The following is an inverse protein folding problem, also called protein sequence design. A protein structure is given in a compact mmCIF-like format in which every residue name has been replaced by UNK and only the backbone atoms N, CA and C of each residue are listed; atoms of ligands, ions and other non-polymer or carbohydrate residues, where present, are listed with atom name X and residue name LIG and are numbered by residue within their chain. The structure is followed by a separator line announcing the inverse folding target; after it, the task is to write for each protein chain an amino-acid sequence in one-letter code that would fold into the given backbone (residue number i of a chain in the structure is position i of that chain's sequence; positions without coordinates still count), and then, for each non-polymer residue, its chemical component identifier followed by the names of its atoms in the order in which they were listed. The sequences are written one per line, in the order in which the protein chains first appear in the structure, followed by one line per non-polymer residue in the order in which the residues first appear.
data_IF_938358343383
#
_entry.id   IF_938358343383
#
_cell.length_a   1.000
_cell.length_b   1.000
_cell.length_c   1.000
_cell.angle_alpha   90.00
_cell.angle_beta   90.00
_cell.angle_gamma   90.00
#
_symmetry.space_group_name_H-M   'P 1'
#
loop_
_entity.id
_entity.type
_entity.pdbx_description
1 polymer ?
#
# COMPACT_ATOMS: atom_id res chain seq x y z
N UNK A 1 15.45 21.29 2.01
CA UNK A 1 13.79 21.50 2.00
C UNK A 1 13.53 22.91 2.02
N UNK A 2 13.09 23.93 0.98
CA UNK A 2 12.78 25.29 1.44
C UNK A 2 11.04 25.30 2.20
N UNK A 3 11.54 25.42 3.14
CA UNK A 3 10.05 25.64 3.78
C UNK A 3 9.73 27.36 3.57
N UNK A 4 8.15 27.65 2.71
CA UNK A 4 7.52 29.31 2.81
C UNK A 4 7.99 30.04 4.12
N UNK A 5 8.13 30.94 3.87
CA UNK A 5 7.88 31.85 4.94
C UNK A 5 7.13 33.31 5.27
N UNK A 6 6.25 33.77 5.77
CA UNK A 6 5.82 34.97 5.58
C UNK A 6 6.30 35.86 6.01
N UNK A 7 6.32 37.05 6.39
CA UNK A 7 6.74 38.33 7.20
C UNK A 7 5.82 38.30 8.62
N UNK A 8 4.34 37.97 7.99
CA UNK A 8 3.31 38.21 8.68
C UNK A 8 2.70 37.03 9.96
N UNK A 9 3.07 35.36 9.00
CA UNK A 9 2.75 34.19 9.95
C UNK A 9 3.97 33.61 10.31
N UNK A 10 4.82 33.72 9.57
CA UNK A 10 6.00 33.13 10.06
C UNK A 10 6.27 31.82 9.14
N UNK A 11 6.70 30.87 9.36
CA UNK A 11 6.77 29.49 8.99
C UNK A 11 5.12 29.16 8.69
N UNK A 12 5.49 28.65 7.10
CA UNK A 12 3.66 28.17 6.98
C UNK A 12 3.70 26.63 6.93
N UNK A 13 4.66 26.22 7.15
CA UNK A 13 4.95 24.88 7.19
C UNK A 13 4.61 23.85 5.75
N UNK A 14 5.17 24.69 5.26
CA UNK A 14 4.75 23.76 3.06
C UNK A 14 6.27 23.33 3.75
N UNK A 15 6.43 22.18 2.75
CA UNK A 15 7.96 21.82 2.22
C UNK A 15 7.82 20.81 1.06
N UNK A 16 9.05 20.82 0.39
CA UNK A 16 9.26 19.75 -0.55
C UNK A 16 10.06 19.20 -0.13
N UNK A 17 9.90 18.71 0.29
CA UNK A 17 11.40 17.36 0.99
C UNK A 17 11.66 15.99 0.78
N UNK A 18 10.83 15.51 -0.62
CA UNK A 18 10.94 14.49 -0.59
C UNK A 18 9.97 13.32 0.85
N UNK A 19 10.60 12.04 0.59
CA UNK A 19 11.40 11.36 -0.13
C UNK A 19 11.06 11.19 -1.60
N UNK A 20 11.61 10.56 -2.57
CA UNK A 20 11.79 10.32 -4.01
C UNK A 20 11.78 9.12 -4.29
N UNK A 21 12.89 8.51 -3.41
CA UNK A 21 13.13 6.63 -3.28
C UNK A 21 12.34 6.40 -2.50
N UNK A 22 12.65 5.21 -2.18
CA UNK A 22 11.46 3.99 -1.59
C UNK A 22 12.73 4.54 -0.10
N UNK A 23 11.11 4.69 1.17
CA UNK A 23 11.45 4.64 2.12
C UNK A 23 10.90 3.57 2.89
N UNK A 24 11.00 2.85 3.86
CA UNK A 24 9.49 1.86 4.24
C UNK A 24 8.56 2.76 5.71
N UNK A 25 7.42 2.22 5.41
CA UNK A 25 6.23 2.87 6.49
C UNK A 25 6.59 3.34 7.70
N UNK A 26 7.48 2.79 8.43
CA UNK A 26 7.52 3.73 9.85
C UNK A 26 8.37 5.14 9.77
N UNK A 27 9.28 5.42 8.17
CA UNK A 27 10.17 6.54 8.09
C UNK A 27 9.01 7.44 8.28
N UNK A 28 7.69 7.65 7.60
CA UNK A 28 6.65 8.56 7.83
C UNK A 28 6.44 9.33 9.02
N UNK A 29 6.31 7.93 10.41
CA UNK A 29 6.15 8.30 11.64
C UNK A 29 7.03 8.72 12.66
N UNK A 30 8.39 8.51 12.22
CA UNK A 30 9.62 8.68 13.03
C UNK A 30 10.03 9.82 12.37
N UNK A 31 10.02 10.42 11.37
CA UNK A 31 10.83 11.62 10.77
C UNK A 31 9.87 12.70 10.79
N UNK A 32 10.37 13.93 11.65
CA UNK A 32 10.17 14.90 12.09
C UNK A 32 10.34 16.55 11.17
N UNK A 33 11.65 16.08 10.80
CA UNK A 33 12.44 17.05 10.05
C UNK A 33 12.77 17.11 8.92
N UNK A 34 12.29 15.90 7.93
CA UNK A 34 12.59 15.92 7.00
C UNK A 34 11.55 15.80 5.62
N UNK A 35 11.35 14.57 5.10
CA UNK A 35 10.04 14.52 4.14
C UNK A 35 8.90 14.02 5.25
N UNK A 36 8.86 13.04 6.53
CA UNK A 36 7.74 12.63 7.42
C UNK A 36 6.74 13.59 7.70
N UNK A 37 5.76 13.03 8.20
CA UNK A 37 4.06 13.39 8.16
C UNK A 37 4.81 13.91 9.15
N UNK A 38 4.44 15.80 8.56
CA UNK A 38 4.50 17.53 9.75
C UNK A 38 4.36 18.07 8.54
N UNK A 39 3.57 19.32 8.99
CA UNK A 39 3.40 20.36 7.99
C UNK A 39 2.40 20.09 6.63
N UNK A 40 2.72 21.10 5.49
CA UNK A 40 2.35 20.49 4.20
C UNK A 40 3.08 19.80 3.37
N UNK A 41 3.15 18.75 2.93
CA UNK A 41 4.29 18.50 1.66
C UNK A 41 4.20 18.55 0.39
N UNK A 42 4.13 19.71 -0.42
CA UNK A 42 3.79 19.91 -1.55
C UNK A 42 4.01 18.84 -2.75
N UNK A 43 5.29 17.40 -2.78
CA UNK A 43 5.47 16.91 -3.93
C UNK A 43 6.25 16.05 -2.84
N UNK A 44 5.97 14.62 -3.24
CA UNK A 44 6.76 13.37 -2.53
C UNK A 44 6.15 12.13 -3.47
N UNK A 45 7.22 11.44 -3.58
CA UNK A 45 7.06 9.98 -4.14
C UNK A 45 7.44 8.91 -3.64
N UNK A 46 7.28 7.77 -3.99
CA UNK A 46 8.15 6.53 -3.12
C UNK A 46 8.55 5.29 -4.23
N UNK A 47 9.89 5.65 -4.47
CA UNK A 47 10.30 4.84 -5.45
C UNK A 47 9.55 4.40 -6.62
N UNK A 48 10.08 3.13 -7.28
CA UNK A 48 9.41 2.26 -8.23
C UNK A 48 8.16 1.79 -7.84
N UNK A 49 6.68 2.47 -8.54
CA UNK A 49 6.11 1.75 -8.45
C UNK A 49 5.56 1.24 -10.02
N UNK A 50 5.44 -0.37 -9.63
CA UNK A 50 6.02 -1.08 -10.57
C UNK A 50 4.34 -1.37 -11.45
N UNK A 51 4.50 -1.57 -12.43
CA UNK A 51 3.52 -2.12 -13.76
C UNK A 51 3.24 -3.61 -13.50
N UNK A 52 2.02 -3.44 -13.55
CA UNK A 52 1.52 -5.17 -13.85
C UNK A 52 2.26 -6.00 -14.23
N UNK A 53 2.25 -7.11 -14.79
CA UNK A 53 3.66 -7.80 -15.25
C UNK A 53 3.14 -8.00 -16.73
N UNK A 54 1.94 -7.79 -17.26
CA UNK A 54 1.27 -7.74 -18.36
C UNK A 54 1.70 -6.54 -18.96
N UNK A 55 1.55 -5.75 -18.31
CA UNK A 55 2.39 -4.01 -19.07
C UNK A 55 4.31 -4.25 -19.19
N UNK A 56 4.25 -4.95 -18.27
CA UNK A 56 5.82 -4.67 -18.21
C UNK A 56 6.46 -5.57 -19.25
N UNK A 57 5.65 -6.59 -19.94
CA UNK A 57 6.09 -7.72 -20.66
C UNK A 57 5.53 -6.78 -22.41
N UNK A 58 5.31 -5.51 -22.47
CA UNK A 58 4.84 -4.20 -23.58
C UNK A 58 6.35 -3.91 -23.45
N UNK A 59 7.24 -3.40 -22.41
CA UNK A 59 8.22 -2.45 -22.51
C UNK A 59 9.70 -3.25 -22.34
N UNK A 60 9.39 -4.79 -21.82
CA UNK A 60 10.87 -5.21 -22.14
C UNK A 60 10.90 -6.56 -22.13
N UNK A 61 11.41 -6.66 -23.69
CA UNK A 61 11.63 -7.98 -24.01
C UNK A 61 11.57 -9.10 -22.78
N UNK A 62 10.92 -10.50 -23.55
CA UNK A 62 10.75 -11.87 -22.66
C UNK A 62 12.17 -11.89 -22.28
N UNK A 63 13.02 -11.92 -22.88
CA UNK A 63 14.33 -12.56 -22.68
C UNK A 63 15.38 -12.11 -21.59
N UNK A 64 14.87 -10.37 -21.12
CA UNK A 64 14.88 -9.53 -20.45
C UNK A 64 13.84 -9.10 -19.66
N UNK A 65 12.95 -10.01 -19.02
CA UNK A 65 12.30 -9.91 -17.67
C UNK A 65 13.23 -10.21 -16.71
N UNK A 66 13.93 -11.29 -16.95
CA UNK A 66 14.03 -11.84 -15.63
C UNK A 66 15.40 -13.00 -15.96
N UNK A 67 16.91 -12.95 -14.91
CA UNK A 67 16.99 -11.76 -13.90
C UNK A 67 17.09 -10.82 -14.46
N UNK A 68 16.65 -9.19 -14.01
CA UNK A 68 16.98 -8.27 -14.29
C UNK A 68 18.02 -7.58 -14.75
N UNK A 69 17.61 -6.85 -16.11
CA UNK A 69 18.69 -6.75 -17.39
C UNK A 69 18.70 -5.20 -16.86
N UNK A 70 19.98 -4.45 -17.65
CA UNK A 70 19.72 -3.41 -18.05
C UNK A 70 18.89 -2.45 -18.72
N UNK A 71 18.12 -3.11 -19.20
CA UNK A 71 16.81 -2.69 -20.32
C UNK A 71 15.74 -2.42 -18.78
N UNK A 72 15.89 -2.57 -17.80
CA UNK A 72 14.98 -1.98 -16.45
C UNK A 72 15.16 -0.79 -16.73
N UNK A 73 17.07 -0.66 -16.30
CA UNK A 73 16.99 0.95 -15.72
C UNK A 73 17.03 1.96 -16.73
N UNK A 74 16.31 1.67 -18.23
CA UNK A 74 15.97 2.90 -19.17
C UNK A 74 14.53 3.12 -19.05
N UNK A 75 13.99 2.18 -18.10
CA UNK A 75 12.70 2.17 -17.47
C UNK A 75 12.49 3.27 -16.50
N UNK A 76 13.70 3.51 -15.86
CA UNK A 76 13.53 4.33 -14.14
C UNK A 76 13.99 5.54 -14.39
N UNK A 77 14.60 6.57 -14.19
CA UNK A 77 14.66 7.91 -14.06
C UNK A 77 15.87 8.45 -15.01
N UNK A 78 16.24 9.39 -15.36
CA UNK A 78 17.50 9.86 -15.85
C UNK A 78 18.02 10.31 -15.20
N UNK A 79 18.34 10.53 -13.87
CA UNK A 79 19.09 11.63 -12.54
C UNK A 79 20.01 10.67 -12.39
N UNK A 80 20.74 11.47 -11.97
CA UNK A 80 22.19 10.65 -11.81
C UNK A 80 22.27 10.21 -9.99
N UNK A 81 20.47 9.98 -9.85
CA UNK A 81 20.76 9.71 -8.15
C UNK A 81 20.32 8.03 -8.56
N UNK A 82 20.41 7.19 -7.03
CA UNK A 82 19.63 6.20 -7.12
C UNK A 82 18.57 5.38 -7.72
N UNK A 83 18.05 6.54 -8.45
CA UNK A 83 16.57 6.64 -8.73
C UNK A 83 17.00 5.85 -10.65
N UNK A 84 17.73 6.06 -10.95
CA UNK A 84 18.35 5.85 -12.39
C UNK A 84 18.56 4.17 -12.43
N UNK A 85 17.89 3.51 -11.70
CA UNK A 85 17.96 1.84 -11.88
C UNK A 85 17.31 1.13 -10.55
N UNK A 86 16.77 -0.09 -10.97
CA UNK A 86 16.03 -0.91 -10.09
C UNK A 86 16.68 -1.42 -8.86
N UNK A 87 18.12 -1.10 -8.49
CA UNK A 87 19.00 -1.18 -7.55
C UNK A 87 18.35 -1.45 -6.24
N UNK A 88 17.56 -0.23 -5.66
CA UNK A 88 16.88 0.21 -4.57
C UNK A 88 15.39 -0.83 -4.44
N UNK A 89 14.83 -1.03 -5.21
CA UNK A 89 13.80 -1.56 -5.02
C UNK A 89 14.36 -3.13 -4.75
N UNK A 90 15.13 -3.40 -6.02
CA UNK A 90 15.66 -5.42 -5.65
C UNK A 90 16.19 -4.86 -4.17
N UNK A 91 17.17 -4.46 -3.79
CA UNK A 91 17.50 -4.47 -2.27
C UNK A 91 16.28 -4.76 -1.16
N UNK A 92 15.41 -3.69 -1.32
CA UNK A 92 14.23 -3.58 -0.88
C UNK A 92 13.75 -4.76 -0.90
N UNK A 93 13.09 -5.46 -1.57
CA UNK A 93 12.72 -7.06 -1.98
C UNK A 93 13.79 -8.05 -1.08
N UNK A 94 14.66 -8.35 -1.50
CA UNK A 94 15.79 -8.51 -1.11
C UNK A 94 15.78 -8.40 0.35
N UNK A 95 15.98 -7.71 1.03
CA UNK A 95 15.94 -7.54 2.23
C UNK A 95 14.61 -7.68 3.04
N UNK A 96 13.22 -6.75 2.22
CA UNK A 96 12.09 -7.40 3.56
C UNK A 96 11.48 -8.71 3.21
N UNK A 97 11.45 -9.25 1.75
CA UNK A 97 10.73 -10.77 1.68
C UNK A 97 11.29 -11.41 1.17
N UNK A 98 13.18 -11.30 1.21
CA UNK A 98 13.97 -12.17 0.27
C UNK A 98 14.06 -12.29 -0.90
N UNK A 99 15.26 -12.90 -1.24
CA UNK A 99 15.09 -13.00 -2.65
C UNK A 99 13.98 -13.37 -3.64
N UNK A 100 14.20 -12.95 -4.89
CA UNK A 100 12.56 -13.29 -5.60
C UNK A 100 13.11 -14.51 -6.78
N UNK A 101 12.32 -15.35 -6.64
CA UNK A 101 12.86 -16.46 -7.25
C UNK A 101 12.78 -16.56 -8.96
N UNK A 102 12.18 -15.33 -9.38
CA UNK A 102 12.06 -15.65 -10.90
C UNK A 102 10.70 -13.80 -11.00
N UNK A 103 10.47 -14.12 -12.21
CA UNK A 103 9.90 -12.51 -12.76
C UNK A 103 8.46 -12.38 -11.93
N UNK A 104 7.88 -13.80 -11.51
CA UNK A 104 6.22 -13.42 -11.66
C UNK A 104 6.47 -12.93 -10.04
N UNK A 105 7.38 -13.44 -8.89
CA UNK A 105 7.53 -12.90 -7.95
C UNK A 105 8.04 -11.81 -7.20
N UNK A 106 9.32 -11.39 -8.17
CA UNK A 106 9.36 -10.05 -8.06
C UNK A 106 8.64 -8.96 -8.44
N UNK A 107 7.72 -9.34 -9.26
CA UNK A 107 6.55 -8.08 -9.30
C UNK A 107 5.62 -8.22 -8.59
N UNK A 108 5.17 -9.73 -7.79
CA UNK A 108 4.72 -9.65 -6.46
C UNK A 108 4.90 -9.00 -5.40
N UNK A 109 6.39 -9.39 -5.33
CA UNK A 109 7.10 -8.97 -3.83
C UNK A 109 7.02 -7.08 -4.22
N UNK A 110 7.56 -6.48 -5.46
CA UNK A 110 7.46 -4.99 -5.89
C UNK A 110 5.79 -4.46 -5.33
N UNK A 111 5.14 -5.06 -5.73
CA UNK A 111 3.75 -4.68 -5.02
C UNK A 111 3.62 -4.39 -3.95
N UNK A 112 3.83 -5.85 -3.18
CA UNK A 112 3.94 -5.47 -1.75
C UNK A 112 4.58 -4.42 -1.33
N UNK A 113 5.90 -4.32 -1.51
CA UNK A 113 6.64 -2.19 -1.75
C UNK A 113 5.99 -1.51 -1.56
N UNK A 114 5.56 -1.56 -2.75
CA UNK A 114 4.44 -0.18 -3.24
C UNK A 114 3.35 -0.50 -2.17
N UNK A 115 2.28 -1.22 -2.51
CA UNK A 115 1.45 -0.81 -1.55
C UNK A 115 1.42 -0.27 -0.33
N UNK A 116 2.79 -0.64 0.57
CA UNK A 116 2.29 -1.08 1.89
C UNK A 116 3.09 0.55 2.11
N UNK A 117 4.46 0.74 1.48
CA UNK A 117 4.70 2.51 1.83
C UNK A 117 3.86 3.29 1.29
N UNK A 118 3.21 2.70 0.09
CA UNK A 118 2.80 4.25 -0.48
C UNK A 118 0.94 4.87 0.44
N UNK A 119 0.91 3.11 0.87
CA UNK A 119 -0.79 3.60 1.82
C UNK A 119 -0.13 4.46 3.04
N UNK A 120 0.87 4.06 3.55
CA UNK A 120 2.16 4.73 5.22
C UNK A 120 2.04 5.97 4.59
N UNK A 121 2.56 6.22 3.52
CA UNK A 121 2.87 7.39 3.57
C UNK A 121 1.46 8.72 3.52
N UNK A 122 0.15 8.38 2.97
CA UNK A 122 -1.04 9.11 2.91
C UNK A 122 -1.63 9.09 4.58
N UNK A 123 -1.78 7.78 5.05
CA UNK A 123 -1.94 7.80 6.49
C UNK A 123 -1.63 8.12 7.74
N UNK A 124 0.25 8.28 7.26
CA UNK A 124 0.66 9.18 8.70
C UNK A 124 0.23 10.28 8.42
N UNK A 125 0.30 10.79 7.46
CA UNK A 125 -0.36 12.45 7.58
C UNK A 125 -1.53 12.99 8.12
N UNK A 126 -2.76 11.65 7.88
CA UNK A 126 -4.19 11.55 8.13
C UNK A 126 -4.36 11.13 9.87
N UNK A 127 -3.46 10.23 10.07
CA UNK A 127 -3.21 10.12 11.48
C UNK A 127 -2.73 11.20 12.76
N UNK A 128 -1.52 11.85 11.84
CA UNK A 128 -0.57 12.91 12.46
C UNK A 128 -1.52 14.28 12.74
N UNK A 129 -3.05 14.75 12.14
CA UNK A 129 -3.70 15.84 12.26
C UNK A 129 -4.14 16.55 13.50
N UNK A 130 -3.38 17.42 14.04
CA UNK A 130 -3.49 19.12 13.27
C UNK A 130 -2.09 19.66 12.64
N UNK A 131 -1.17 18.72 13.41
CA UNK A 131 0.17 18.95 13.12
C UNK A 131 0.24 18.73 11.50
N UNK A 132 -0.14 17.69 10.49
CA UNK A 132 0.04 17.69 9.22
C UNK A 132 -1.26 18.31 8.55
N UNK A 133 -0.85 19.11 7.38
CA UNK A 133 -2.08 19.74 6.96
C UNK A 133 -2.85 19.28 5.32
N UNK A 134 -1.44 18.70 4.86
CA UNK A 134 -1.85 17.44 3.68
C UNK A 134 -0.40 17.35 2.96
N UNK A 135 -0.44 15.96 1.74
CA UNK A 135 0.43 15.62 1.28
C UNK A 135 0.04 15.90 0.09
N UNK A 136 0.92 16.08 -1.38
CA UNK A 136 0.69 15.95 -3.02
C UNK A 136 1.46 14.52 -3.10
N UNK A 137 0.45 13.20 -3.91
CA UNK A 137 1.79 12.34 -4.88
C UNK A 137 2.35 13.03 -6.00
N UNK A 138 3.55 12.83 -6.00
CA UNK A 138 4.47 12.66 -7.33
C UNK A 138 4.14 11.30 -8.00
N UNK A 139 3.77 11.44 -8.79
CA UNK A 139 2.76 11.77 -9.55
C UNK A 139 1.74 10.78 -9.63
N UNK A 140 0.66 11.11 -10.53
CA UNK A 140 -0.37 10.39 -10.80
C UNK A 140 -0.34 9.73 -12.48
N UNK A 141 0.78 9.57 -13.13
CA UNK A 141 1.15 9.00 -14.15
C UNK A 141 2.27 8.92 -15.14
N UNK A 142 3.20 8.56 -15.56
CA UNK A 142 4.14 8.80 -16.82
C UNK A 142 3.34 9.15 -18.19
N UNK A 143 4.38 9.88 -18.52
CA UNK A 143 3.93 10.29 -20.01
C UNK A 143 4.94 9.47 -21.41
N UNK A 144 5.83 8.01 -20.82
CA UNK A 144 6.20 7.37 -21.13
C UNK A 144 6.13 6.02 -20.67
N UNK A 145 6.77 5.18 -20.96
CA UNK A 145 6.35 3.78 -20.12
C UNK A 145 7.93 3.68 -19.13
N UNK A 146 7.31 4.46 -17.94
CA UNK A 146 8.70 4.52 -16.58
C UNK A 146 7.79 3.44 -14.96
N UNK A 147 8.85 3.00 -14.83
CA UNK A 147 8.76 2.81 -13.22
C UNK A 147 8.62 3.37 -11.71
N UNK A 148 8.31 4.23 -12.25
CA UNK A 148 8.65 5.77 -10.72
C UNK A 148 7.15 6.56 -10.97
N UNK A 149 6.81 6.21 -9.59
CA UNK A 149 5.73 7.29 -9.07
C UNK A 149 4.44 7.48 -9.53
N UNK A 150 3.97 6.82 -10.23
CA UNK A 150 2.73 6.56 -10.90
C UNK A 150 1.70 5.77 -10.33
N UNK A 151 0.69 6.12 -9.94
CA UNK A 151 -0.90 5.47 -9.77
C UNK A 151 -1.44 4.74 -10.92
N UNK A 152 -0.92 5.08 -12.39
CA UNK A 152 -1.54 4.56 -13.14
C UNK A 152 -0.13 4.45 -14.34
N UNK A 153 0.31 3.38 -14.84
CA UNK A 153 1.67 2.73 -15.99
C UNK A 153 0.51 3.82 -17.21
N UNK A 154 1.95 3.76 -18.05
CA UNK A 154 1.65 4.03 -19.20
C UNK A 154 -0.03 3.93 -19.85
N UNK A 155 -0.23 2.48 -19.66
CA UNK A 155 -1.12 1.58 -20.63
C UNK A 155 -2.50 2.31 -20.16
N UNK A 156 -2.18 2.92 -18.81
CA UNK A 156 -3.49 3.12 -18.13
C UNK A 156 -4.23 2.20 -17.32
N UNK A 157 -3.20 1.09 -16.79
CA UNK A 157 -3.42 0.21 -15.85
C UNK A 157 -3.16 0.78 -14.61
N UNK A 158 -3.86 0.98 -13.15
CA UNK A 158 -4.11 1.48 -11.89
C UNK A 158 -2.45 0.19 -11.22
N UNK A 159 -1.50 0.72 -10.69
CA UNK A 159 -0.75 -0.33 -10.08
C UNK A 159 -1.31 -0.59 -8.49
N UNK A 160 -0.46 -1.07 -7.76
CA UNK A 160 -1.00 -1.44 -6.48
C UNK A 160 -0.91 0.18 -5.80
N UNK A 161 0.08 1.21 -5.80
CA UNK A 161 0.10 2.64 -5.26
C UNK A 161 -1.69 2.94 -5.10
N UNK A 162 -2.14 2.91 -6.52
CA UNK A 162 -3.42 3.60 -6.97
C UNK A 162 -4.31 2.91 -5.65
N UNK A 163 -4.38 1.81 -5.27
CA UNK A 163 -5.18 1.05 -4.40
C UNK A 163 -4.69 1.25 -3.22
N UNK A 164 -3.65 1.45 -2.78
CA UNK A 164 -2.75 1.90 -1.50
C UNK A 164 -3.19 3.16 -1.12
N UNK A 165 -3.05 4.48 -2.26
CA UNK A 165 -3.47 5.40 -1.78
C UNK A 165 -5.42 5.67 -1.82
N UNK A 166 -5.79 4.79 -2.65
CA UNK A 166 -7.59 4.58 -2.31
C UNK A 166 -8.19 4.04 -1.30
N UNK A 167 -7.26 2.93 -0.39
CA UNK A 167 -7.24 2.56 1.27
C UNK A 167 -7.11 3.60 1.99
N UNK A 168 -6.01 4.22 2.06
CA UNK A 168 -5.76 5.13 2.57
C UNK A 168 -6.35 6.58 2.59
N UNK A 169 -6.80 6.77 1.50
CA UNK A 169 -8.25 7.95 1.32
C UNK A 169 -9.30 7.99 2.02
N UNK A 170 -10.17 6.60 1.72
CA UNK A 170 -11.41 6.70 2.82
C UNK A 170 -11.78 7.52 3.73
N UNK A 171 -12.65 7.73 3.39
CA UNK A 171 -13.31 9.06 4.47
C UNK A 171 -13.41 8.31 5.60
N UNK A 172 -13.58 7.33 6.34
CA UNK A 172 -13.71 6.78 7.62
C UNK A 172 -12.19 5.51 7.50
N UNK A 173 -11.36 5.70 7.91
CA UNK A 173 -10.04 4.66 8.21
C UNK A 173 -9.53 4.39 9.66
N UNK A 174 -9.46 2.53 9.82
CA UNK A 174 -8.73 2.41 11.16
C UNK A 174 -6.91 2.28 10.51
N UNK A 175 -6.30 3.10 11.67
CA UNK A 175 -4.83 3.33 11.12
C UNK A 175 -3.49 2.65 11.96
N UNK A 176 -3.03 1.68 11.82
CA UNK A 176 -2.16 1.28 12.57
C UNK A 176 -1.07 2.92 12.73
N UNK A 177 -0.34 2.95 13.62
CA UNK A 177 0.77 4.22 14.01
C UNK A 177 2.02 2.97 14.60
N UNK A 178 2.63 3.46 13.52
CA UNK A 178 4.39 2.69 13.62
C UNK A 178 4.81 3.34 14.67
N UNK A 179 4.66 4.25 15.07
CA UNK A 179 5.49 5.17 16.32
C UNK A 179 5.25 4.51 17.92
N UNK A 180 4.21 4.97 17.80
CA UNK A 180 3.54 4.21 19.06
C UNK A 180 2.68 2.83 19.23
N UNK A 181 2.81 2.02 17.97
CA UNK A 181 2.51 0.45 18.12
C UNK A 181 0.80 1.51 18.24
N UNK A 182 -0.47 1.67 18.08
CA UNK A 182 -1.17 2.19 18.65
C UNK A 182 -2.32 2.25 17.38
N UNK A 183 -3.20 1.14 17.65
CA UNK A 183 -4.87 1.83 16.23
C UNK A 183 -5.50 2.89 16.42
N UNK A 184 -5.59 4.02 15.64
CA UNK A 184 -6.16 5.09 15.72
C UNK A 184 -7.60 4.94 14.51
N UNK A 185 -8.96 5.61 15.07
CA UNK A 185 -9.92 5.60 13.64
C UNK A 185 -9.62 7.20 13.83
N UNK A 186 -9.48 7.24 12.14
CA UNK A 186 -9.55 8.73 11.62
C UNK A 186 -10.55 9.09 10.85
N UNK A 187 -11.40 10.04 10.93
CA UNK A 187 -12.31 10.08 10.29
C UNK A 187 -12.25 11.85 9.35
N UNK A 188 -12.42 12.22 7.90
CA UNK A 188 -12.41 13.06 7.34
C UNK A 188 -13.44 13.09 6.50
N UNK A 189 -14.54 12.48 6.95
CA UNK A 189 -16.37 12.18 6.42
C UNK A 189 -16.92 13.07 6.97
N UNK A 190 -18.11 12.79 6.65
CA UNK A 190 -19.32 13.16 7.54
C UNK A 190 -19.83 12.29 7.64
N UNK A 191 -19.32 11.43 8.61
CA UNK A 191 -20.24 10.25 9.39
C UNK A 191 -20.00 10.91 11.14
N UNK A 192 -20.97 10.73 11.54
CA UNK A 192 -21.16 11.17 12.78
C UNK A 192 -22.15 10.23 13.80
N UNK A 193 -21.20 9.84 14.96
CA UNK A 193 -22.06 8.89 16.19
C UNK A 193 -21.36 7.96 15.68
N UNK A 194 -22.09 6.70 16.63
CA UNK A 194 -21.56 5.53 17.05
C UNK A 194 -21.07 4.40 15.26
N UNK A 195 -19.27 3.91 15.65
CA UNK A 195 -19.27 2.88 15.21
C UNK A 195 -18.47 2.01 15.95
N UNK A 196 -18.24 1.03 15.16
CA UNK A 196 -17.89 -0.36 15.63
C UNK A 196 -16.47 -0.73 14.87
N UNK A 197 -15.26 -0.71 15.88
CA UNK A 197 -14.02 -1.31 15.24
C UNK A 197 -13.63 -1.91 15.59
N UNK A 198 -12.78 -3.35 15.02
CA UNK A 198 -12.52 -4.73 15.19
C UNK A 198 -11.00 -4.76 14.84
N UNK A 199 -10.96 -5.30 15.63
CA UNK A 199 -9.30 -5.65 14.93
C UNK A 199 -8.97 -7.44 15.58
N UNK A 200 -8.26 -8.12 14.25
CA UNK A 200 -7.72 -9.68 14.80
C UNK A 200 -5.98 -8.98 14.56
N UNK A 201 -5.39 -10.03 15.24
CA UNK A 201 -3.85 -10.04 15.47
C UNK A 201 -3.46 -12.01 15.15
N UNK A 202 -2.82 -11.88 13.74
CA UNK A 202 -2.22 -12.96 13.90
C UNK A 202 -0.95 -13.26 13.99
N UNK A 203 -0.32 -14.33 14.74
CA UNK A 203 1.50 -14.50 14.39
C UNK A 203 1.73 -14.97 12.52
N UNK A 204 3.14 -15.18 13.19
CA UNK A 204 3.70 -15.29 11.69
C UNK A 204 3.18 -16.23 10.81
N UNK A 205 2.61 -17.53 11.56
CA UNK A 205 1.93 -18.30 10.94
C UNK A 205 0.54 -18.75 10.77
N UNK A 206 -0.58 -17.49 10.75
CA UNK A 206 -1.43 -17.24 10.82
C UNK A 206 -2.60 -17.37 11.79
N UNK A 207 -2.00 -18.07 13.17
CA UNK A 207 -2.67 -18.39 14.09
C UNK A 207 -3.03 -17.35 14.88
N UNK A 208 -4.38 -16.84 15.29
CA UNK A 208 -4.99 -15.76 15.92
C UNK A 208 -4.35 -15.66 17.14
N UNK A 209 -4.08 -14.69 17.38
CA UNK A 209 -3.42 -14.42 18.71
C UNK A 209 -4.31 -13.51 19.58
N UNK A 210 -5.09 -13.01 18.57
CA UNK A 210 -6.08 -11.96 19.40
C UNK A 210 -6.99 -11.32 18.46
N UNK A 211 -9.07 -11.24 19.00
CA UNK A 211 -9.43 -10.54 18.89
C UNK A 211 -10.34 -9.65 19.51
N UNK A 212 -10.59 -8.45 19.15
CA UNK A 212 -11.15 -6.99 19.95
C UNK A 212 -12.24 -6.82 19.05
N UNK A 213 -13.04 -6.15 20.17
CA UNK A 213 -14.25 -4.92 19.45
C UNK A 213 -14.21 -3.77 20.08
N UNK A 214 -14.67 -2.54 19.48
CA UNK A 214 -14.78 -1.62 20.29
C UNK A 214 -15.60 -0.53 20.12
N UNK A 215 -17.07 -0.05 20.64
CA UNK A 215 -17.72 1.14 19.77
C UNK A 215 -17.38 2.33 20.31
N UNK A 216 -17.23 3.29 19.40
CA UNK A 216 -16.57 4.39 19.65
C UNK A 216 -17.24 5.30 18.96
N UNK A 217 -17.42 7.01 19.95
CA UNK A 217 -18.10 7.69 18.85
C UNK A 217 -17.16 8.35 18.09
N UNK A 218 -17.56 9.11 16.88
CA UNK A 218 -17.35 9.26 15.65
C UNK A 218 -17.76 10.96 14.51
N UNK A 219 -16.85 11.79 14.71
CA UNK A 219 -17.52 12.64 14.51
C UNK A 219 -16.75 13.74 13.37
N UNK A 220 -17.05 14.34 12.43
CA UNK A 220 -16.20 15.27 11.29
C UNK A 220 -14.55 15.63 11.92
N UNK A 221 -13.97 14.81 11.16
CA UNK A 221 -12.04 15.73 11.48
C UNK A 221 -11.08 15.12 13.08
N UNK A 222 -12.40 14.18 13.20
CA UNK A 222 -12.18 13.49 14.93
C UNK A 222 -10.75 12.20 14.33
N UNK A 223 -9.81 12.18 15.14
CA UNK A 223 -8.99 10.96 15.46
C UNK A 223 -9.59 10.74 16.77
N UNK A 224 -9.49 9.07 17.02
CA UNK A 224 -9.69 8.47 18.24
C UNK A 224 -8.81 6.92 18.58
N UNK A 225 -8.08 7.34 19.43
CA UNK A 225 -7.38 6.00 19.98
C UNK A 225 -8.09 4.83 20.49
N UNK A 226 -7.91 3.63 19.09
CA UNK A 226 -9.08 2.64 19.21
C UNK A 226 -8.66 1.65 20.48
N UNK A 227 -7.20 0.98 20.17
CA UNK A 227 -6.42 0.18 20.24
C UNK A 227 -5.07 0.59 20.99
N UNK A 228 -4.44 -0.77 21.62
CA UNK A 228 -2.92 -0.47 22.20
C UNK A 228 -2.63 -1.94 21.25
N UNK A 229 -1.51 -2.12 20.45
CA UNK A 229 -0.72 -2.76 20.41
C UNK A 229 0.40 -3.08 20.65
N UNK A 230 1.07 -2.67 21.51
CA UNK A 230 2.49 -2.91 22.12
C UNK A 230 3.20 -3.93 22.74
N UNK A 231 2.28 -5.32 22.91
CA UNK A 231 2.07 -6.09 23.58
C UNK A 231 2.48 -6.74 21.95
N UNK A 232 2.66 -6.55 21.21
CA UNK A 232 2.77 -7.30 19.89
C UNK A 232 4.54 -6.75 19.64
N UNK A 233 5.00 -6.10 19.93
CA UNK A 233 5.89 -5.28 19.53
C UNK A 233 7.48 -6.28 19.62
N UNK A 234 8.19 -6.01 18.68
CA UNK A 234 9.53 -7.24 18.92
C UNK A 234 9.35 -8.70 18.47
N UNK A 235 7.63 -8.53 17.99
CA UNK A 235 7.42 -10.09 17.12
C UNK A 235 7.32 -9.93 15.77
N UNK A 236 7.27 -10.82 14.58
CA UNK A 236 6.17 -10.34 13.50
C UNK A 236 4.86 -10.84 14.24
N UNK A 237 4.16 -10.06 13.36
CA UNK A 237 2.65 -10.14 13.24
C UNK A 237 1.49 -9.81 12.38
N UNK A 238 0.59 -10.02 12.09
CA UNK A 238 -0.16 -9.04 10.98
C UNK A 238 -1.78 -9.05 11.84
N UNK A 239 -2.14 -7.87 11.31
CA UNK A 239 -3.26 -6.81 12.15
C UNK A 239 -4.15 -6.48 11.09
N UNK A 240 -5.38 -6.91 11.24
CA UNK A 240 -6.23 -7.06 10.43
C UNK A 240 -7.23 -5.98 11.34
N UNK A 241 -8.17 -4.78 10.61
CA UNK A 241 -8.59 -3.83 11.29
C UNK A 241 -10.37 -3.83 10.05
N UNK A 242 -11.39 -3.53 10.92
CA UNK A 242 -12.39 -3.29 10.02
C UNK A 242 -13.29 -2.49 11.36
N UNK A 243 -13.82 -1.59 10.19
CA UNK A 243 -15.01 -0.66 10.45
C UNK A 243 -16.33 -0.60 10.28
N UNK A 244 -17.23 -0.58 11.00
CA UNK A 244 -18.78 -1.10 10.53
C UNK A 244 -19.45 0.12 11.51
N UNK A 245 -20.50 0.55 10.69
CA UNK A 245 -21.54 1.40 11.16
C UNK A 245 -22.37 0.38 12.43
N UNK A 246 -23.37 1.58 13.12
CA UNK A 246 -24.05 1.08 14.09
C UNK A 246 -24.78 0.09 14.04
N UNK A 247 -25.52 -0.20 12.40
CA UNK A 247 -26.15 -1.02 12.26
C UNK A 247 -25.27 -2.74 11.60
N UNK A 248 -24.05 -2.47 11.66
CA UNK A 248 -22.76 -3.69 11.92
C UNK A 248 -22.44 -3.89 9.85
N UNK A 249 -22.95 -2.42 9.34
CA UNK A 249 -22.40 -2.58 7.79
C UNK A 249 -21.41 -2.11 7.87
N UNK A 250 -20.26 -2.93 7.00
CA UNK A 250 -18.76 -2.38 6.50
C UNK A 250 -18.67 -0.96 5.88
N UNK A 251 -17.77 -0.43 6.70
CA UNK A 251 -17.50 0.74 6.47
C UNK A 251 -15.81 0.98 5.79
N UNK A 252 -15.28 0.30 6.38
CA UNK A 252 -13.94 0.53 6.08
C UNK A 252 -13.27 -0.70 6.22
N UNK A 253 -11.98 -1.09 6.00
CA UNK A 253 -10.97 -1.97 6.35
C UNK A 253 -9.55 -1.99 6.19
N UNK A 254 -8.53 -2.42 6.59
CA UNK A 254 -7.21 -2.58 6.47
C UNK A 254 -6.57 -3.79 7.14
N UNK A 255 -5.24 -4.07 6.38
CA UNK A 255 -4.59 -4.60 7.19
C UNK A 255 -2.61 -4.62 6.82
N UNK A 256 -2.13 -5.13 7.47
CA UNK A 256 -0.46 -4.57 7.80
C UNK A 256 -0.27 -5.99 8.58
N UNK A 257 1.17 -6.31 7.55
CA UNK A 257 2.50 -7.01 8.00
C UNK A 257 3.58 -5.95 9.33
N UNK A 258 3.58 -6.58 10.08
CA UNK A 258 4.02 -5.88 10.99
C UNK A 258 5.77 -6.77 11.44
N UNK A 259 6.83 -6.42 11.13
CA UNK A 259 8.16 -6.63 11.20
C UNK A 259 8.65 -6.66 12.54
N UNK A 260 9.68 -7.77 13.15
CA UNK A 260 9.93 -7.22 14.55
C UNK A 260 10.73 -6.12 14.75
N UNK A 261 11.26 -5.81 13.50
CA UNK A 261 12.26 -4.70 13.78
C UNK A 261 11.87 -3.31 12.74
N UNK A 262 12.36 -2.34 12.82
CA UNK A 262 11.72 -1.23 11.84
C UNK A 262 13.15 -1.21 11.02
N UNK A 263 13.04 -0.80 10.25
CA UNK A 263 13.97 -0.56 9.05
C UNK A 263 14.95 0.38 9.51
N UNK A 264 16.27 0.59 9.29
CA UNK A 264 17.46 1.23 10.25
C UNK A 264 18.23 2.19 8.84
N UNK A 265 17.80 3.25 9.22
CA UNK A 265 18.10 4.46 7.76
C UNK A 265 19.88 5.27 8.24
N UNK A 266 20.77 5.31 7.39
CA UNK A 266 21.20 6.18 7.21
C UNK A 266 21.31 7.56 7.23
N UNK A 267 21.05 8.25 7.94
CA UNK A 267 20.64 9.75 8.18
C UNK A 267 21.76 10.57 7.96
N UNK A 268 23.20 10.36 8.03
CA UNK A 268 24.22 10.78 7.57
C UNK A 268 24.26 10.85 5.81
N UNK A 269 23.57 10.06 5.43
CA UNK A 269 23.83 10.37 3.72
C UNK A 269 22.30 10.52 3.21
N UNK A 270 21.50 11.41 4.02
CA UNK A 270 20.31 11.79 3.57
C UNK A 270 20.50 13.32 2.98
N UNK A 271 19.91 12.81 1.63
CA UNK A 271 19.28 13.63 0.70
C UNK A 271 17.92 14.23 0.69
N UNK A 272 17.83 15.11 0.49
CA UNK A 272 16.23 16.14 0.04
C UNK A 272 15.34 14.61 -0.90
N UNK A 273 15.85 13.71 -0.96
CA UNK A 273 15.12 12.85 -1.97
C UNK A 273 15.41 11.35 -1.87
N UNK A 274 16.45 11.60 -1.22
CA UNK A 274 16.35 9.46 -0.68
C UNK A 274 17.30 9.63 0.52
N UNK A 275 16.46 8.74 1.33
CA UNK A 275 17.27 8.12 2.80
C UNK A 275 17.80 6.90 2.78
N UNK A 276 18.93 6.51 2.41
CA UNK A 276 19.26 5.24 2.57
C UNK A 276 18.79 4.55 3.53
N UNK A 277 18.83 2.92 3.66
CA UNK A 277 18.50 1.71 4.18
C UNK A 277 19.87 1.08 4.38
N UNK A 278 20.12 0.93 5.63
CA UNK A 278 21.14 -0.22 5.73
C UNK A 278 21.01 -1.16 6.31
N UNK A 279 19.58 -1.68 7.16
CA UNK A 279 19.25 -2.78 7.11
C UNK A 279 17.46 -3.02 7.12
N UNK A 280 16.56 -3.72 6.94
CA UNK A 280 14.96 -3.88 6.26
C UNK A 280 14.50 -4.54 7.42
N UNK A 281 13.58 -4.09 7.37
CA UNK A 281 12.31 -5.06 8.45
C UNK A 281 11.64 -5.80 7.99
N UNK A 282 11.85 -7.26 8.58
CA UNK A 282 12.06 -8.95 8.15
C UNK A 282 9.78 -9.01 7.71
N UNK A 283 9.95 -9.45 6.07
CA UNK A 283 8.31 -9.03 6.16
C UNK A 283 8.24 -10.82 5.38
N UNK A 284 9.24 -11.90 5.45
CA UNK A 284 9.38 -12.79 5.06
C UNK A 284 8.50 -13.59 4.77
N UNK A 285 8.14 -13.68 6.33
CA UNK A 285 6.57 -14.24 6.55
C UNK A 285 5.22 -13.91 6.38
N UNK A 286 5.43 -13.02 5.17
CA UNK A 286 3.63 -12.70 4.51
C UNK A 286 4.01 -13.64 3.56
N UNK A 287 5.06 -13.83 2.83
CA UNK A 287 5.14 -15.07 1.65
C UNK A 287 5.32 -15.88 1.53
N UNK A 288 5.60 -16.74 3.29
CA UNK A 288 6.21 -17.71 3.28
C UNK A 288 4.50 -18.53 3.56
N UNK A 289 3.86 -17.64 3.57
CA UNK A 289 2.62 -18.43 4.02
C UNK A 289 2.66 -19.56 3.38
N UNK A 290 1.54 -21.30 3.61
CA UNK A 290 1.04 -21.87 2.97
C UNK A 290 0.12 -21.62 1.85
N UNK A 291 -0.35 -22.62 0.29
CA UNK A 291 -0.79 -22.22 0.08
C UNK A 291 -2.62 -21.45 0.48
N UNK A 292 -2.87 -20.62 -0.18
CA UNK A 292 -4.20 -20.63 0.72
C UNK A 292 -5.17 -21.24 -0.47
N UNK A 293 -6.32 -22.02 0.56
CA UNK A 293 -7.55 -22.74 -0.51
C UNK A 293 -8.58 -21.53 -0.77
N UNK A 294 -8.32 -20.44 -2.14
CA UNK A 294 -9.56 -19.65 -2.23
C UNK A 294 -10.17 -19.92 -3.23
N UNK A 295 -11.48 -20.05 -3.30
CA UNK A 295 -12.36 -19.98 -3.89
C UNK A 295 -12.80 -18.78 -4.84
N UNK A 296 -12.99 -18.72 -6.00
CA UNK A 296 -13.38 -17.33 -6.62
C UNK A 296 -14.95 -17.89 -7.63
N UNK A 297 -16.21 -17.26 -7.28
CA UNK A 297 -17.10 -17.25 -8.39
C UNK A 297 -17.23 -15.40 -8.75
N UNK A 298 -17.73 -15.76 -9.99
CA UNK A 298 -18.08 -14.29 -11.00
C UNK A 298 -19.58 -14.27 -11.24
N UNK A 299 -19.81 -12.88 -11.08
CA UNK A 299 -20.89 -12.94 -12.28
C UNK A 299 -21.03 -11.44 -12.76
N UNK A 300 -21.91 -11.71 -13.66
CA UNK A 300 -22.11 -9.92 -14.42
C UNK A 300 -23.37 -9.77 -14.44
N UNK A 301 -23.72 -8.32 -13.94
CA UNK A 301 -24.92 -7.64 -14.67
C UNK A 301 -25.02 -6.17 -14.99
N UNK A 302 -25.20 -5.67 -15.99
CA UNK A 302 -24.94 -4.39 -16.47
C UNK A 302 -23.69 -3.99 -16.61
N UNK A 303 -23.00 -4.87 -17.01
CA UNK A 303 -21.28 -4.34 -16.92
C UNK A 303 -20.85 -4.30 -15.89
N UNK A 304 -21.44 -4.79 -14.65
CA UNK A 304 -20.61 -5.13 -13.48
C UNK A 304 -20.28 -6.34 -13.31
N UNK A 305 -19.26 -6.40 -13.09
CA UNK A 305 -18.54 -7.83 -13.17
C UNK A 305 -18.48 -7.71 -10.85
N UNK A 306 -19.17 -8.88 -10.74
CA UNK A 306 -19.24 -9.18 -8.72
C UNK A 306 -18.31 -10.37 -9.03
N UNK A 307 -17.52 -10.55 -8.31
CA UNK A 307 -16.29 -11.17 -7.87
C UNK A 307 -16.50 -11.62 -6.15
N UNK A 308 -16.71 -12.49 -5.89
CA UNK A 308 -17.19 -13.42 -4.52
C UNK A 308 -15.86 -14.26 -4.63
N UNK A 309 -14.97 -13.82 -3.71
CA UNK A 309 -13.85 -14.90 -2.93
C UNK A 309 -13.87 -15.07 -1.69
N UNK A 310 -13.74 -16.66 -1.19
CA UNK A 310 -13.76 -17.02 0.09
C UNK A 310 -12.16 -17.79 0.22
N UNK A 311 -11.74 -17.66 1.48
CA UNK A 311 -10.67 -18.36 1.70
C UNK A 311 -11.18 -19.67 2.57
N UNK A 312 -10.82 -20.55 1.51
CA UNK A 312 -11.32 -21.90 2.65
C UNK A 312 -10.38 -22.55 3.76
N UNK A 313 -8.67 -21.92 3.91
CA UNK A 313 -8.04 -22.19 4.41
C UNK A 313 -7.84 -21.98 5.94
N UNK A 314 -6.44 -22.29 6.75
CA UNK A 314 -6.59 -21.69 7.98
C UNK A 314 -5.45 -20.57 8.00
N UNK A 315 -5.15 -20.14 6.74
CA UNK A 315 -3.71 -19.43 6.87
C UNK A 315 -4.25 -18.28 5.84
N UNK A 316 -3.65 -17.53 5.59
CA UNK A 316 -4.04 -16.09 5.68
C UNK A 316 -3.47 -15.72 3.71
N UNK A 317 -4.19 -15.93 3.25
CA UNK A 317 -3.87 -15.17 1.41
C UNK A 317 -3.36 -13.41 1.52
N UNK A 318 -2.24 -13.21 1.16
CA UNK A 318 -1.96 -12.23 1.59
C UNK A 318 -1.33 -11.84 -0.43
N UNK A 319 -2.26 -10.61 -0.18
CA UNK A 319 -1.58 -9.89 -2.02
C UNK A 319 -2.45 -10.62 -3.04
N UNK A 320 -3.38 -10.73 -2.59
CA UNK A 320 -4.37 -11.02 -3.73
C UNK A 320 -5.10 -10.04 -4.95
N UNK A 321 -5.02 -10.42 -6.23
CA UNK A 321 -4.70 -9.27 -7.33
C UNK A 321 -5.80 -9.88 -8.13
N UNK A 322 -6.57 -8.95 -8.89
CA UNK A 322 -7.64 -9.22 -9.62
C UNK A 322 -7.61 -8.83 -10.64
N UNK A 323 -7.42 -9.22 -11.80
CA UNK A 323 -7.37 -8.62 -13.52
C UNK A 323 -8.14 -9.26 -14.29
N UNK A 324 -9.00 -8.21 -15.14
CA UNK A 324 -10.27 -8.36 -15.85
C UNK A 324 -8.83 -8.33 -17.15
N UNK A 325 -9.39 -9.34 -17.80
CA UNK A 325 -8.82 -9.92 -19.20
C UNK A 325 -9.56 -10.04 -20.06
N UNK A 326 -9.00 -9.39 -21.90
CA UNK A 326 -10.08 -9.70 -22.77
C UNK A 326 -9.75 -11.32 -23.09
N UNK A 327 -10.19 -11.58 -24.07
CA UNK A 327 -10.54 -13.25 -24.82
C UNK A 327 -8.63 -13.20 -25.28
N UNK A 328 -8.00 -12.51 -25.40
CA UNK A 328 -6.48 -12.30 -26.16
C UNK A 328 -5.69 -12.44 -24.68
N UNK A 329 -6.05 -12.36 -23.47
CA UNK A 329 -5.26 -12.39 -22.58
C UNK A 329 -4.81 -10.76 -22.19
N UNK A 330 -5.08 -9.85 -22.54
CA UNK A 330 -4.68 -8.45 -22.49
C UNK A 330 -5.58 -8.09 -21.31
N UNK A 331 -4.99 -7.33 -20.43
CA UNK A 331 -5.72 -6.69 -19.14
C UNK A 331 -6.71 -5.33 -20.12
N UNK A 332 -7.39 -5.55 -19.95
CA UNK A 332 -8.90 -4.19 -20.42
C UNK A 332 -8.89 -3.21 -19.30
N UNK A 333 -8.80 -2.13 -20.33
CA UNK A 333 -8.74 -1.05 -19.59
C UNK A 333 -10.22 -0.01 -20.43
N UNK A 334 -10.83 1.22 -19.37
CA UNK A 334 -10.75 0.82 -18.09
C UNK A 334 -11.26 -0.03 -17.41
N UNK A 335 -11.17 -0.70 -16.42
CA UNK A 335 -11.77 -1.57 -15.70
C UNK A 335 -11.47 -0.62 -14.33
N UNK A 336 -12.41 -0.79 -13.55
CA UNK A 336 -12.83 0.28 -12.18
C UNK A 336 -13.12 -0.74 -11.09
N UNK A 337 -12.05 -1.43 -10.31
CA UNK A 337 -11.92 -2.10 -8.96
C UNK A 337 -12.45 -1.46 -8.43
N UNK A 338 -13.39 -1.68 -7.50
CA UNK A 338 -14.27 -1.73 -6.02
C UNK A 338 -13.01 -1.77 -4.76
N UNK A 339 -11.94 -2.84 -4.89
CA UNK A 339 -10.89 -2.99 -4.06
C UNK A 339 -9.92 -3.77 -5.02
N UNK A 340 -8.53 -4.15 -4.89
CA UNK A 340 -7.81 -5.20 -4.92
C UNK A 340 -5.83 -4.70 -4.60
N UNK A 341 -5.29 -5.64 -4.49
CA UNK A 341 -4.09 -5.93 -3.65
C UNK A 341 -4.95 -5.99 -2.18
N UNK A 342 -5.26 -6.87 -1.95
CA UNK A 342 -5.96 -7.15 -0.40
C UNK A 342 -5.44 -8.84 0.26
N UNK A 343 -5.58 -8.79 0.94
CA UNK A 343 -5.87 -10.03 2.05
C UNK A 343 -6.84 -10.51 2.23
N UNK A 344 -6.98 -11.58 2.24
CA UNK A 344 -7.89 -12.65 3.23
C UNK A 344 -7.84 -13.27 4.02
N UNK A 345 -8.35 -13.15 5.18
CA UNK A 345 -8.39 -14.24 6.20
C UNK A 345 -8.85 -15.32 6.34
N UNK A 346 -8.57 -15.98 7.23
CA UNK A 346 -8.61 -17.39 7.52
C UNK A 346 -10.42 -17.55 7.59
N UNK A 347 -11.00 -18.27 6.98
CA UNK A 347 -12.71 -18.62 6.72
C UNK A 347 -13.09 -17.31 5.99
N UNK A 348 -11.99 -16.25 5.44
CA UNK A 348 -13.08 -14.64 5.33
C UNK A 348 -13.61 -14.75 3.56
N UNK A 349 -14.63 -14.41 3.55
CA UNK A 349 -15.68 -14.23 2.43
C UNK A 349 -15.20 -12.74 2.26
N UNK A 350 -15.12 -12.50 0.82
CA UNK A 350 -15.23 -10.81 0.16
C UNK A 350 -15.85 -10.99 -0.94
N UNK A 351 -16.59 -9.55 -1.22
CA UNK A 351 -17.02 -9.01 -2.56
C UNK A 351 -16.33 -7.88 -3.11
N UNK A 352 -15.83 -8.10 -4.06
CA UNK A 352 -15.38 -7.04 -5.11
C UNK A 352 -16.26 -7.05 -6.11
N UNK A 353 -15.90 -5.63 -6.57
CA UNK A 353 -16.78 -5.21 -7.81
C UNK A 353 -15.89 -4.88 -9.07
N UNK A 354 -16.27 -4.67 -10.26
CA UNK A 354 -15.65 -4.67 -11.40
C UNK A 354 -16.46 -3.65 -12.23
N UNK A 355 -16.41 -2.20 -12.73
CA UNK A 355 -17.08 -1.80 -13.71
C UNK A 355 -15.86 -1.60 -14.83
N UNK A 356 -16.70 -2.24 -16.16
CA UNK A 356 -15.71 -2.40 -17.53
C UNK A 356 -16.88 -2.12 -18.20
N UNK A 357 -16.43 -1.34 -19.44
CA UNK A 357 -17.09 -1.41 -20.59
C UNK A 357 -17.01 -2.14 -21.70
N UNK A 358 -16.33 -3.18 -21.66
CA UNK A 358 -16.17 -4.43 -22.07
C UNK A 358 -16.81 -6.04 -21.65
N UNK A 359 -17.33 -6.66 -22.57
CA UNK A 359 -18.57 -7.67 -22.62
C UNK A 359 -17.21 -9.15 -22.31
N UNK A 360 -17.96 -10.14 -21.61
CA UNK A 360 -17.23 -11.61 -21.78
C UNK A 360 -15.57 -11.42 -21.34
N UNK A 361 -15.62 -10.68 -20.35
CA UNK A 361 -14.49 -10.76 -19.38
C UNK A 361 -13.69 -11.89 -18.80
N UNK A 362 -12.70 -12.32 -19.16
CA UNK A 362 -12.26 -13.18 -18.23
C UNK A 362 -11.62 -12.76 -16.81
N UNK A 363 -11.97 -13.00 -15.72
CA UNK A 363 -11.85 -12.46 -14.22
C UNK A 363 -10.36 -13.67 -13.80
N UNK A 364 -9.23 -12.78 -13.38
CA UNK A 364 -7.93 -13.36 -12.85
C UNK A 364 -8.13 -13.06 -11.46
N UNK A 365 -7.53 -14.15 -10.88
CA UNK A 365 -6.96 -13.86 -9.39
C UNK A 365 -5.42 -14.47 -9.57
N UNK A 366 -4.48 -13.44 -9.28
CA UNK A 366 -2.73 -13.35 -9.62
C UNK A 366 -2.83 -13.94 -7.91
N UNK A 367 -1.81 -14.65 -7.33
CA UNK A 367 -1.42 -14.88 -5.90
C UNK A 367 -0.25 -15.37 -5.54
#
# INVERSE_FOLDING_TARGET
AKSLKSELTGWSGSKMAGPYEYVGPDYWYFDVTNGGAFGFNTETGIGANLPQAESLRKIIPESELWPLSKTWDKHCTTSSSAMNSTKVLNATIEGQYGAAEGFNDFVRKAHAVDYDATRAMFESFRVNTPLTTGIIQWMLNSAWPSLYWQLYDYYGVPVAAYYATKKACEPVQAIYNYKDSQVYVVNEGLLEGEITVSVKVYDENSALLMEDARTIETSYRNTVKAFDMKKFDGRPHFIALEIADKDGKPLADNFYCIAAQRNQYVWDDYTWYDTPISAYSDLRFAFAQPEADVTMEVSEADGVYTVVLANNSQVISYMNILKAKDKDGNLVVPAVWSDNFFALLPGQTRTVTCKADAKDLCIELDR
#
